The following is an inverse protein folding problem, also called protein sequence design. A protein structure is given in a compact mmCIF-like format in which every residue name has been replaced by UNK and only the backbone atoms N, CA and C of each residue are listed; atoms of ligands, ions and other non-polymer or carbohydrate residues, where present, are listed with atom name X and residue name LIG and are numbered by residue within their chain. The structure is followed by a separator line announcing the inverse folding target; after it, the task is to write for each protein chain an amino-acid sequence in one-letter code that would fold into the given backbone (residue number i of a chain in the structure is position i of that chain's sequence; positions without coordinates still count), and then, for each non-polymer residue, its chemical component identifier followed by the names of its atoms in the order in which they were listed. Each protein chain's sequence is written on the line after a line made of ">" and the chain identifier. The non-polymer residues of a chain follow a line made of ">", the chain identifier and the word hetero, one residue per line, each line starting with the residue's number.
data_IF_086822143236
#
_entry.id   IF_086822143236
#
_cell.length_a   1.000
_cell.length_b   1.000
_cell.length_c   1.000
_cell.angle_alpha   90.00
_cell.angle_beta   90.00
_cell.angle_gamma   90.00
#
_symmetry.space_group_name_H-M   'P 1'
#
loop_
_entity.id
_entity.type
_entity.pdbx_description
1 polymer ?
#
# COMPACT_ATOMS: atom_id res chain seq x y z
N UNK A 1 -15.25 14.30 26.46
CA UNK A 1 -16.00 13.53 25.17
C UNK A 1 -15.59 12.08 24.94
N UNK A 2 -16.26 11.49 24.94
CA UNK A 2 -16.07 9.56 24.62
C UNK A 2 -15.99 10.14 22.97
N UNK A 3 -14.88 9.14 22.43
CA UNK A 3 -14.85 8.95 21.05
C UNK A 3 -16.24 8.38 20.72
N UNK A 4 -16.79 9.02 19.48
CA UNK A 4 -17.61 8.35 18.92
C UNK A 4 -17.14 6.92 17.90
N UNK A 5 -17.89 5.89 18.31
CA UNK A 5 -17.22 4.05 17.99
C UNK A 5 -18.46 4.30 16.98
N UNK A 6 -17.41 4.23 15.57
CA UNK A 6 -18.36 4.05 14.42
C UNK A 6 -19.00 2.84 13.83
N UNK A 7 -20.04 2.63 13.79
CA UNK A 7 -20.57 1.21 12.95
C UNK A 7 -19.13 0.31 12.39
N UNK A 8 -18.77 -0.73 12.54
CA UNK A 8 -17.61 -2.18 11.90
C UNK A 8 -18.45 -2.07 10.50
N UNK A 9 -18.11 -1.65 9.56
CA UNK A 9 -18.28 -2.08 8.13
C UNK A 9 -17.57 -3.91 7.67
N UNK A 10 -16.86 -4.35 8.47
CA UNK A 10 -15.86 -5.23 7.95
C UNK A 10 -16.86 -6.35 9.14
N UNK A 11 -17.21 -7.39 8.14
CA UNK A 11 -17.81 -8.72 9.67
C UNK A 11 -16.63 -9.83 8.84
N UNK A 12 -16.16 -10.72 9.22
CA UNK A 12 -15.69 -11.85 9.17
C UNK A 12 -16.16 -13.03 7.37
N UNK A 13 -17.65 -13.09 7.26
CA UNK A 13 -17.99 -13.21 6.38
C UNK A 13 -17.68 -12.18 5.26
N UNK A 14 -17.42 -11.04 5.15
CA UNK A 14 -16.95 -9.96 4.49
C UNK A 14 -15.53 -10.14 3.75
N UNK A 15 -14.59 -10.52 5.26
CA UNK A 15 -12.93 -10.90 4.91
C UNK A 15 -12.99 -12.04 4.13
N UNK A 16 -13.72 -13.08 4.80
CA UNK A 16 -13.52 -14.57 3.94
C UNK A 16 -13.98 -14.32 2.14
N UNK A 17 -15.33 -13.57 2.04
CA UNK A 17 -15.39 -13.27 0.45
C UNK A 17 -14.10 -12.64 -0.11
N UNK A 18 -14.12 -11.46 0.45
CA UNK A 18 -12.30 -11.25 -0.10
C UNK A 18 -11.22 -11.77 -0.31
N UNK A 19 -11.19 -12.56 0.39
CA UNK A 19 -9.56 -13.40 0.56
C UNK A 19 -10.20 -14.92 -0.52
N UNK A 20 -11.21 -14.99 -0.38
CA UNK A 20 -11.85 -16.22 -1.10
C UNK A 20 -11.83 -15.96 -2.81
N UNK A 21 -11.97 -14.84 -2.98
CA UNK A 21 -12.26 -14.32 -4.33
C UNK A 21 -11.35 -14.77 -5.57
N UNK A 22 -11.71 -15.82 -6.54
CA UNK A 22 -11.26 -16.67 -7.39
C UNK A 22 -9.93 -15.87 -8.09
N UNK A 23 -10.29 -14.41 -8.44
CA UNK A 23 -9.65 -13.74 -9.75
C UNK A 23 -8.45 -12.72 -8.47
N UNK A 24 -8.87 -12.66 -7.51
CA UNK A 24 -7.35 -11.91 -6.70
C UNK A 24 -6.63 -12.39 -5.90
N UNK A 25 -5.22 -12.30 -6.62
CA UNK A 25 -4.00 -13.09 -5.97
C UNK A 25 -4.20 -12.77 -4.50
N UNK A 26 -3.87 -14.58 -3.99
CA UNK A 26 -3.81 -14.79 -2.65
C UNK A 26 -3.42 -13.31 -1.49
N UNK A 27 -1.88 -12.66 -2.00
CA UNK A 27 -1.01 -11.71 -1.40
C UNK A 27 -1.69 -10.17 -1.34
N UNK A 28 -2.94 -10.19 -1.96
CA UNK A 28 -3.17 -8.74 -2.47
C UNK A 28 -4.64 -8.15 -1.61
N UNK A 29 -5.55 -8.69 -1.69
CA UNK A 29 -6.66 -8.68 -1.00
C UNK A 29 -6.69 -7.62 0.15
N UNK A 30 -5.70 -8.33 0.68
CA UNK A 30 -5.14 -7.34 2.84
C UNK A 30 -4.96 -5.60 2.58
N UNK A 31 -3.97 -6.05 1.76
CA UNK A 31 -3.79 -4.18 1.76
C UNK A 31 -5.16 -3.51 0.46
N UNK A 32 -4.88 -4.13 -0.50
CA UNK A 32 -6.26 -3.41 -1.75
C UNK A 32 -7.53 -3.22 -0.08
N UNK A 33 -7.64 -4.19 1.07
CA UNK A 33 -8.69 -3.75 1.46
C UNK A 33 -8.33 -2.47 2.74
N UNK A 34 -6.95 -2.68 3.20
CA UNK A 34 -6.86 -2.10 4.13
C UNK A 34 -6.53 -0.11 3.13
N UNK A 35 -6.25 -0.19 1.80
CA UNK A 35 -6.10 1.21 1.03
C UNK A 35 -7.71 1.59 0.72
N UNK A 36 -8.79 0.87 0.77
CA UNK A 36 -9.64 1.23 0.28
C UNK A 36 -10.44 2.13 1.70
N UNK A 37 -10.07 1.07 2.55
CA UNK A 37 -10.52 1.57 4.08
C UNK A 37 -9.82 3.10 4.62
N UNK A 38 -8.47 3.31 4.21
CA UNK A 38 -7.93 4.47 4.67
C UNK A 38 -8.33 5.51 3.56
N UNK A 39 -8.64 5.48 2.14
CA UNK A 39 -9.53 6.39 1.59
C UNK A 39 -10.92 6.78 1.90
N UNK A 40 -11.64 5.55 2.45
CA UNK A 40 -12.95 5.92 3.03
C UNK A 40 -12.65 6.95 4.19
N UNK A 41 -11.84 7.46 5.15
CA UNK A 41 -11.41 8.01 6.42
C UNK A 41 -11.77 6.42 7.47
N UNK A 42 -11.68 5.26 6.91
CA UNK A 42 -11.73 4.19 8.34
C UNK A 42 -10.45 3.54 8.76
N UNK A 43 -9.44 4.26 9.14
CA UNK A 43 -8.58 3.96 9.79
C UNK A 43 -8.47 3.01 10.91
N UNK A 44 -9.86 2.83 11.49
CA UNK A 44 -10.05 2.21 12.98
C UNK A 44 -10.53 0.82 12.20
N UNK A 45 -10.66 0.15 11.06
CA UNK A 45 -11.25 -1.20 10.48
C UNK A 45 -9.85 -1.97 10.16
N UNK A 46 -8.64 -1.06 9.43
CA UNK A 46 -7.13 -1.32 9.51
C UNK A 46 -6.97 -2.84 9.81
N UNK A 47 -6.56 -2.07 11.57
CA UNK A 47 -6.37 -3.84 12.66
C UNK A 47 -6.50 -5.27 12.30
N UNK A 48 -8.39 -4.79 11.91
CA UNK A 48 -9.35 -6.14 11.46
C UNK A 48 -9.09 -6.16 10.65
N UNK A 49 -8.85 -5.95 9.33
CA UNK A 49 -8.56 -7.18 8.33
C UNK A 49 -6.92 -7.33 7.90
N UNK A 50 -5.99 -6.98 9.11
CA UNK A 50 -4.46 -7.02 9.28
C UNK A 50 -4.96 -8.41 10.44
N UNK A 51 -5.28 -8.15 10.88
CA UNK A 51 -5.38 -9.11 12.13
C UNK A 51 -5.95 -11.18 11.52
N UNK A 52 -7.38 -10.67 10.98
CA UNK A 52 -7.71 -11.52 9.98
C UNK A 52 -6.85 -12.01 9.30
N UNK A 53 -6.26 -11.55 8.76
CA UNK A 53 -4.97 -11.76 7.19
C UNK A 53 -3.82 -12.63 7.88
N UNK A 54 -3.70 -12.22 9.23
CA UNK A 54 -2.55 -13.39 9.70
C UNK A 54 -2.94 -14.28 10.49
N UNK A 55 -4.13 -14.21 11.07
CA UNK A 55 -5.19 -16.11 11.09
C UNK A 55 -5.44 -16.42 10.13
N UNK A 56 -5.96 -15.71 8.66
CA UNK A 56 -6.10 -16.45 7.81
C UNK A 56 -5.26 -16.69 6.62
N UNK A 57 -3.98 -16.43 7.15
CA UNK A 57 -2.88 -16.60 5.93
C UNK A 57 -2.92 -17.72 5.19
N UNK A 58 -1.30 -17.82 4.19
CA UNK A 58 -0.90 -18.87 3.57
C UNK A 58 -1.16 -20.31 4.20
N UNK A 59 -0.89 -20.29 5.49
CA UNK A 59 -0.05 -20.97 6.34
C UNK A 59 -1.46 -21.81 7.66
N UNK A 60 -2.44 -21.15 7.13
CA UNK A 60 -3.40 -21.33 8.46
C UNK A 60 -3.88 -22.73 8.38
N UNK A 61 -3.24 -23.99 7.55
CA UNK A 61 -3.93 -24.49 7.53
C UNK A 61 -3.34 -25.99 8.29
N UNK A 62 -2.62 -25.58 8.67
CA UNK A 62 -1.68 -27.33 9.34
C UNK A 62 -1.78 -27.10 10.67
N UNK A 63 -2.32 -28.30 11.53
CA UNK A 63 -2.74 -28.32 12.64
C UNK A 63 -1.22 -28.74 13.64
N UNK A 64 0.07 -29.21 12.55
CA UNK A 64 0.71 -29.79 13.94
C UNK A 64 1.92 -28.86 13.48
N UNK A 65 2.55 -28.29 14.32
CA UNK A 65 3.68 -27.02 13.59
C UNK A 65 5.02 -27.60 14.26
N UNK A 66 5.98 -28.02 13.41
CA UNK A 66 7.27 -28.53 13.86
C UNK A 66 7.94 -26.88 14.15
N UNK A 67 9.63 -26.87 14.15
CA UNK A 67 9.83 -26.01 14.62
C UNK A 67 10.39 -24.76 13.19
N UNK A 68 10.67 -25.91 12.02
CA UNK A 68 10.92 -25.44 10.58
C UNK A 68 9.58 -24.80 10.32
N UNK A 69 7.87 -24.94 10.51
CA UNK A 69 7.03 -24.60 10.00
C UNK A 69 6.84 -23.20 10.86
N UNK A 70 6.92 -23.16 12.80
CA UNK A 70 6.81 -21.85 12.64
C UNK A 70 8.07 -20.57 12.50
N UNK A 71 9.18 -21.00 11.47
CA UNK A 71 10.13 -20.10 11.06
C UNK A 71 8.93 -19.50 10.06
N UNK A 72 8.84 -20.40 9.08
CA UNK A 72 7.75 -20.28 7.65
C UNK A 72 6.68 -19.25 7.70
N UNK A 73 6.09 -19.39 9.34
CA UNK A 73 4.89 -18.75 9.23
C UNK A 73 5.27 -16.98 9.90
N UNK A 74 6.49 -17.18 10.65
CA UNK A 74 6.77 -15.29 11.14
C UNK A 74 6.99 -14.77 9.53
N UNK A 75 7.82 -15.58 8.69
CA UNK A 75 8.57 -15.38 7.44
C UNK A 75 6.99 -14.79 6.68
N UNK A 76 6.34 -15.63 6.21
CA UNK A 76 5.07 -14.77 5.61
C UNK A 76 4.10 -14.29 6.73
N UNK A 77 3.84 -14.00 7.90
CA UNK A 77 3.23 -12.84 8.21
C UNK A 77 3.94 -11.44 8.02
N UNK A 78 5.52 -11.57 8.24
CA UNK A 78 6.62 -10.23 8.02
C UNK A 78 6.18 -10.10 6.62
N UNK A 79 6.00 -11.14 5.64
CA UNK A 79 5.96 -10.67 4.35
C UNK A 79 4.72 -9.96 3.86
N UNK A 80 3.50 -10.45 4.69
CA UNK A 80 2.34 -9.90 4.29
C UNK A 80 2.22 -8.10 5.27
N UNK A 81 2.64 -8.17 6.47
CA UNK A 81 2.75 -6.91 7.26
C UNK A 81 3.16 -5.87 6.10
N UNK A 82 4.66 -6.24 5.74
CA UNK A 82 5.62 -5.62 4.58
C UNK A 82 4.67 -4.97 3.22
N UNK A 83 3.75 -5.66 3.23
CA UNK A 83 2.69 -5.34 2.03
C UNK A 83 1.74 -4.47 2.14
N UNK A 84 1.34 -5.18 3.59
CA UNK A 84 -0.06 -4.03 3.83
C UNK A 84 0.79 -3.09 4.14
N UNK A 85 1.73 -2.25 4.73
CA UNK A 85 2.70 -0.96 4.88
C UNK A 85 2.43 -0.58 4.03
N UNK A 86 3.52 -1.12 2.54
CA UNK A 86 3.56 -0.72 1.59
C UNK A 86 2.53 -0.19 0.92
N UNK A 87 1.78 -0.82 0.75
CA UNK A 87 0.18 -0.54 0.19
C UNK A 87 -0.36 0.62 0.68
N UNK A 88 -0.45 0.90 2.16
CA UNK A 88 -0.90 2.34 2.48
C UNK A 88 -0.33 3.16 2.36
N UNK A 89 1.24 3.22 2.02
CA UNK A 89 1.87 4.47 2.16
C UNK A 89 2.39 4.47 0.56
N UNK A 90 1.91 3.87 -0.27
CA UNK A 90 2.25 4.15 -1.84
C UNK A 90 0.62 4.79 -1.87
N UNK A 91 -0.31 4.25 -1.47
CA UNK A 91 -1.80 4.92 -1.37
C UNK A 91 -1.77 6.78 -1.43
N UNK A 92 -0.81 7.07 -0.48
CA UNK A 92 -0.67 8.53 -0.61
C UNK A 92 -0.42 9.17 -1.04
N UNK A 93 -0.15 8.82 -2.48
CA UNK A 93 0.30 10.07 -3.44
C UNK A 93 -1.54 9.90 -4.08
N UNK A 94 -2.25 9.65 -3.78
CA UNK A 94 -3.38 9.54 -4.47
C UNK A 94 -4.53 10.15 -3.12
N UNK A 95 -4.45 8.93 -1.94
CA UNK A 95 -5.42 9.00 -0.95
C UNK A 95 -4.88 10.39 0.02
N UNK A 96 -3.58 10.74 -0.63
CA UNK A 96 -3.08 12.36 0.96
C UNK A 96 -2.52 11.18 2.01
N UNK A 97 -1.09 12.00 2.31
CA UNK A 97 -0.49 11.76 3.76
C UNK A 97 -1.47 11.31 4.84
N UNK A 98 -2.46 12.59 5.50
CA UNK A 98 -2.71 12.27 6.09
C UNK A 98 -3.67 11.24 7.05
N UNK A 99 -4.80 11.06 5.86
CA UNK A 99 -5.25 9.20 5.88
C UNK A 99 -4.42 8.34 6.06
N UNK A 100 -3.18 8.12 5.16
CA UNK A 100 -2.23 7.21 5.47
C UNK A 100 -1.33 7.05 6.66
N UNK A 101 -1.41 8.21 7.43
CA UNK A 101 -0.61 8.81 8.54
C UNK A 101 -1.56 7.63 9.67
N UNK A 102 -2.96 8.30 9.64
CA UNK A 102 -4.03 7.61 10.76
C UNK A 102 -3.84 5.96 10.69
N UNK A 103 -4.02 5.76 9.59
CA UNK A 103 -3.93 3.91 9.16
C UNK A 103 -2.70 3.58 9.44
N UNK A 104 -1.68 3.73 9.19
CA UNK A 104 -0.39 3.17 9.26
C UNK A 104 -0.16 3.44 10.88
N UNK A 105 -0.45 4.30 12.01
CA UNK A 105 -0.38 4.68 13.26
C UNK A 105 -1.64 3.72 13.58
N UNK A 106 -2.55 3.51 13.46
CA UNK A 106 -4.12 2.57 13.85
C UNK A 106 -3.53 0.90 13.43
N UNK A 107 -2.76 0.60 12.27
CA UNK A 107 -2.38 -0.90 11.91
C UNK A 107 -1.04 -1.00 13.51
N UNK A 108 0.13 0.10 13.19
CA UNK A 108 1.08 0.07 14.44
C UNK A 108 0.71 -0.67 15.90
N UNK A 109 -1.11 0.22 16.76
CA UNK A 109 -0.71 -0.41 17.55
C UNK A 109 -1.68 -1.83 17.56
N UNK A 110 -1.76 -2.68 16.89
CA UNK A 110 -2.18 -4.32 16.99
C UNK A 110 -1.30 -5.05 15.74
N UNK A 111 0.05 -4.43 15.36
CA UNK A 111 1.52 -5.42 15.29
C UNK A 111 2.08 -6.17 15.91
N UNK A 112 2.08 -7.11 16.56
CA UNK A 112 3.33 -7.76 16.68
C UNK A 112 4.41 -7.34 16.91
N UNK A 113 5.13 -6.59 17.65
CA UNK A 113 6.57 -6.58 17.78
C UNK A 113 7.84 -7.27 16.90
N UNK A 114 7.62 -8.16 17.00
CA UNK A 114 8.27 -9.49 15.74
C UNK A 114 8.14 -8.72 14.32
N UNK A 115 6.62 -8.50 13.91
CA UNK A 115 6.46 -7.46 13.23
C UNK A 115 6.68 -6.42 12.49
N UNK A 116 7.36 -5.99 13.10
CA UNK A 116 7.57 -4.33 13.68
C UNK A 116 9.15 -4.23 12.73
N UNK A 117 9.16 -3.18 11.90
CA UNK A 117 10.28 -2.65 11.70
C UNK A 117 10.62 -1.70 12.49
N UNK A 118 12.40 -2.07 12.83
CA UNK A 118 13.26 -1.24 13.97
C UNK A 118 13.86 0.40 13.04
N UNK A 119 13.26 1.38 14.04
CA UNK A 119 13.85 2.46 13.30
C UNK A 119 15.00 2.63 13.18
N UNK A 120 15.14 2.92 11.72
CA UNK A 120 17.11 3.40 11.79
C UNK A 120 17.98 1.82 11.24
N UNK A 121 16.85 1.00 11.36
CA UNK A 121 17.55 -0.36 10.75
C UNK A 121 17.27 -0.65 9.23
N UNK A 122 17.70 -0.82 8.45
CA UNK A 122 17.70 -1.33 6.81
C UNK A 122 16.21 -1.76 6.39
N UNK A 123 15.07 -0.28 6.03
CA UNK A 123 13.68 -1.49 6.07
C UNK A 123 13.93 -2.06 4.49
N UNK A 124 13.06 -3.28 4.18
CA UNK A 124 12.50 -3.81 3.11
C UNK A 124 12.65 -2.59 1.54
N UNK A 125 11.80 -1.11 1.91
CA UNK A 125 12.14 -1.02 0.68
C UNK A 125 12.90 0.12 0.77
N UNK A 126 13.94 -0.22 1.22
CA UNK A 126 14.83 0.86 1.24
C UNK A 126 14.74 2.15 0.87
N UNK A 127 13.60 2.55 1.15
CA UNK A 127 13.49 4.35 1.24
C UNK A 127 14.36 5.25 1.81
N UNK A 128 14.71 4.86 2.92
CA UNK A 128 15.64 5.64 3.90
C UNK A 128 17.12 6.09 2.96
N UNK A 129 17.61 4.89 2.17
CA UNK A 129 18.85 5.31 1.67
C UNK A 129 18.56 6.35 0.15
N UNK A 130 17.21 5.80 -0.58
CA UNK A 130 16.96 6.53 -2.06
C UNK A 130 16.68 8.26 -1.29
N UNK A 131 16.62 8.29 -0.27
CA UNK A 131 16.56 9.88 0.28
C UNK A 131 17.79 10.36 0.61
N UNK A 132 18.73 9.89 1.49
CA UNK A 132 20.05 10.16 1.73
C UNK A 132 21.07 9.65 0.95
N UNK A 133 21.14 8.25 0.48
CA UNK A 133 22.49 7.81 0.04
C UNK A 133 22.16 7.77 -1.28
N UNK A 134 21.09 7.96 -2.43
CA UNK A 134 21.15 7.75 -3.53
C UNK A 134 21.25 9.10 -4.50
N UNK A 135 21.80 9.13 -5.58
CA UNK A 135 21.24 10.11 -6.25
C UNK A 135 20.35 10.59 -6.65
N UNK A 136 19.78 11.45 -6.32
CA UNK A 136 18.03 12.15 -6.82
C UNK A 136 17.90 11.44 -8.39
N UNK A 137 18.68 12.10 -9.08
CA UNK A 137 18.26 12.11 -10.47
C UNK A 137 17.76 10.43 -10.99
N UNK A 138 18.56 9.42 -10.41
CA UNK A 138 18.24 7.84 -10.42
C UNK A 138 17.08 7.50 -9.89
N UNK A 139 16.27 7.73 -9.39
CA UNK A 139 15.03 8.11 -8.65
C UNK A 139 14.04 8.34 -9.18
N UNK A 140 14.49 9.41 -9.65
CA UNK A 140 13.59 10.48 -10.78
C UNK A 140 13.63 9.77 -12.41
N UNK A 141 14.61 9.50 -12.22
CA UNK A 141 14.50 8.22 -13.95
C UNK A 141 13.76 6.80 -13.53
N UNK A 142 13.92 6.61 -12.43
CA UNK A 142 13.17 4.91 -12.38
C UNK A 142 11.41 5.75 -11.90
N UNK A 143 11.36 6.18 -12.04
CA UNK A 143 9.87 7.45 -12.05
C UNK A 143 9.46 7.19 -12.94
N UNK A 144 10.36 7.64 -13.73
CA UNK A 144 9.94 8.59 -15.56
C UNK A 144 9.52 7.10 -15.89
N UNK A 145 10.79 5.97 -16.11
CA UNK A 145 10.24 4.66 -16.51
C UNK A 145 8.78 3.98 -15.84
N UNK A 146 8.63 3.87 -14.99
CA UNK A 146 7.12 3.66 -14.19
C UNK A 146 6.48 4.34 -14.69
N UNK A 147 6.51 5.78 -14.83
CA UNK A 147 5.27 6.51 -15.45
C UNK A 147 5.23 5.89 -16.89
N UNK A 148 6.01 5.70 -17.82
CA UNK A 148 6.02 5.57 -18.88
C UNK A 148 5.11 4.25 -19.04
N UNK A 149 5.93 2.98 -18.26
CA UNK A 149 4.97 1.87 -18.73
C UNK A 149 3.22 1.65 -18.27
N UNK A 150 3.03 2.75 -17.30
CA UNK A 150 1.48 2.80 -17.06
C UNK A 150 0.62 3.57 -18.08
N UNK A 151 1.36 4.32 -18.56
CA UNK A 151 0.66 5.45 -19.29
C UNK A 151 0.82 5.22 -21.01
N UNK A 152 1.77 4.24 -21.33
CA UNK A 152 2.37 3.72 -22.49
C UNK A 152 2.43 4.67 -23.69
N UNK A 153 2.00 4.86 -24.92
CA UNK A 153 1.86 5.91 -26.14
C UNK A 153 1.70 7.14 -25.71
N UNK A 154 0.87 7.41 -24.59
CA UNK A 154 0.41 8.47 -24.23
C UNK A 154 1.03 9.72 -23.07
N UNK A 155 1.78 8.91 -22.78
CA UNK A 155 3.00 9.09 -21.60
C UNK A 155 3.32 10.63 -21.37
N UNK A 156 4.66 11.29 -22.79
CA UNK A 156 4.85 12.25 -22.84
C UNK A 156 3.33 13.18 -23.28
N UNK A 157 2.53 12.94 -23.96
CA UNK A 157 1.38 13.84 -23.71
C UNK A 157 0.73 14.41 -22.70
N UNK A 158 0.80 13.10 -21.67
CA UNK A 158 -0.15 13.54 -20.53
C UNK A 158 0.93 14.12 -19.40
N UNK A 159 2.01 13.78 -19.02
CA UNK A 159 3.31 14.98 -18.59
C UNK A 159 3.17 16.25 -19.10
N UNK A 160 3.17 16.17 -20.63
CA UNK A 160 3.07 17.42 -21.21
C UNK A 160 2.30 18.43 -20.88
N UNK A 161 1.06 17.24 -20.57
CA UNK A 161 -0.03 18.07 -20.04
C UNK A 161 0.05 19.09 -18.95
N UNK A 162 0.67 17.84 -17.93
CA UNK A 162 1.25 18.47 -16.40
C UNK A 162 1.93 19.74 -16.70
N UNK A 163 2.94 19.71 -17.27
CA UNK A 163 3.85 20.82 -17.26
C UNK A 163 3.76 21.78 -17.95
N UNK A 164 2.61 22.04 -18.66
CA UNK A 164 1.93 23.13 -19.12
C UNK A 164 0.84 23.51 -18.73
N UNK A 165 0.04 23.03 -17.32
CA UNK A 165 -0.61 23.18 -17.11
C UNK A 165 -1.31 24.45 -16.21
N UNK A 166 -0.11 25.79 -16.71
CA UNK A 166 -0.30 27.24 -16.19
C UNK A 166 0.21 27.31 -14.86
N UNK A 167 0.47 25.59 -14.10
CA UNK A 167 1.52 25.41 -12.96
C UNK A 167 2.64 24.38 -13.59
N UNK A 168 3.58 24.96 -13.48
CA UNK A 168 4.80 23.69 -14.28
C UNK A 168 5.23 22.66 -12.46
N UNK A 169 4.50 23.09 -11.43
CA UNK A 169 4.50 22.11 -10.52
C UNK A 169 3.90 21.08 -10.53
N UNK A 170 2.86 21.06 -11.18
CA UNK A 170 1.72 19.94 -11.22
C UNK A 170 2.60 18.86 -11.79
N UNK A 171 3.33 18.86 -13.15
CA UNK A 171 4.29 18.05 -13.67
C UNK A 171 5.52 17.52 -12.66
N UNK A 172 5.72 18.78 -11.82
CA UNK A 172 7.37 18.43 -10.92
C UNK A 172 6.39 17.50 -9.74
N UNK A 173 5.40 17.74 -9.39
CA UNK A 173 4.64 17.02 -8.12
C UNK A 173 4.62 15.38 -9.15
N UNK A 174 3.90 15.26 -9.87
CA UNK A 174 4.49 13.96 -10.73
C UNK A 174 4.85 12.74 -10.43
N UNK A 175 5.99 13.96 -11.14
CA UNK A 175 7.61 13.33 -10.69
C UNK A 175 8.15 12.99 -9.23
N UNK A 176 8.08 13.85 -8.59
CA UNK A 176 8.35 13.47 -7.25
C UNK A 176 7.41 11.96 -6.85
N UNK A 177 6.21 12.06 -6.91
CA UNK A 177 5.13 11.18 -6.81
C UNK A 177 5.19 9.87 -7.09
N UNK A 178 5.93 9.37 -8.60
CA UNK A 178 6.58 8.38 -9.44
C UNK A 178 7.64 8.18 -8.77
N UNK A 179 8.70 8.90 -8.38
CA UNK A 179 10.08 8.99 -8.21
C UNK A 179 10.19 8.00 -7.32
N UNK A 180 9.78 8.80 -5.65
CA UNK A 180 10.27 8.53 -4.71
C UNK A 180 9.17 7.91 -3.96
N UNK A 181 7.85 7.62 -4.42
CA UNK A 181 6.95 7.19 -3.72
C UNK A 181 5.99 5.54 -4.42
N UNK A 182 5.67 5.76 -5.93
CA UNK A 182 5.06 4.34 -6.62
C UNK A 182 6.45 3.42 -7.50
N UNK A 183 7.53 4.47 -7.98
CA UNK A 183 8.21 3.54 -8.80
C UNK A 183 9.07 2.70 -7.92
N UNK A 184 9.33 2.36 -6.35
CA UNK A 184 10.11 1.65 -5.89
C UNK A 184 9.34 -0.19 -5.63
N UNK A 185 9.93 -0.76 -6.01
CA UNK A 185 9.01 -2.08 -6.59
C UNK A 185 9.66 -3.15 -5.80
N UNK A 186 10.55 -2.82 -4.49
CA UNK A 186 11.09 -3.99 -3.42
C UNK A 186 10.20 -4.63 -2.78
N UNK A 187 8.91 -4.29 -2.89
CA UNK A 187 8.42 -4.50 -1.39
C UNK A 187 6.41 -5.00 -2.45
N UNK A 188 6.31 -3.98 -3.24
CA UNK A 188 5.38 -4.15 -4.05
C UNK A 188 5.57 -4.01 -5.94
N UNK A 189 5.28 -5.08 -6.44
CA UNK A 189 5.74 -4.61 -8.05
C UNK A 189 4.71 -3.58 -8.41
N UNK A 190 5.27 -3.65 -10.26
CA UNK A 190 4.06 -2.46 -10.68
C UNK A 190 3.07 -2.47 -10.58
N UNK A 191 2.47 -4.03 -11.18
CA UNK A 191 1.30 -4.72 -11.06
C UNK A 191 0.35 -4.06 -9.54
N UNK A 192 0.76 -4.97 -8.52
CA UNK A 192 0.36 -4.81 -6.93
C UNK A 192 0.41 -3.28 -6.77
N UNK A 193 1.74 -2.22 -7.06
CA UNK A 193 1.09 -1.17 -6.78
C UNK A 193 0.05 -0.39 -7.89
N UNK A 194 -0.37 -1.08 -8.84
CA UNK A 194 -1.46 -0.63 -9.51
C UNK A 194 -2.69 -0.78 -9.15
N UNK A 195 -2.86 -2.13 -8.18
CA UNK A 195 -4.22 -2.33 -7.21
C UNK A 195 -3.74 -1.49 -6.05
N UNK A 196 -3.07 -1.03 -5.19
CA UNK A 196 -3.29 -0.03 -4.61
C UNK A 196 -3.76 1.64 -4.55
N UNK A 197 -3.30 1.75 -6.12
CA UNK A 197 -3.53 2.96 -6.44
C UNK A 197 -5.09 2.56 -7.07
N UNK A 198 -5.83 1.75 -8.09
CA UNK A 198 -7.04 1.88 -7.78
C UNK A 198 -7.83 1.35 -6.75
N UNK A 199 -7.75 0.45 -5.54
CA UNK A 199 -8.00 0.95 -4.38
C UNK A 199 -8.45 2.25 -3.87
N UNK A 200 -7.21 2.88 -3.92
CA UNK A 200 -6.68 4.27 -3.02
C UNK A 200 -8.22 5.47 -4.15
N UNK A 201 -8.31 5.23 -5.47
CA UNK A 201 -9.32 6.25 -5.88
C UNK A 201 -10.27 5.55 -6.29
N UNK A 202 -11.38 4.13 -6.46
CA UNK A 202 -12.37 3.37 -6.94
C UNK A 202 -13.37 4.24 -5.48
N UNK A 203 -13.06 4.54 -3.83
CA UNK A 203 -13.79 5.24 -3.08
C UNK A 203 -14.09 6.68 -2.79
N UNK A 204 -13.10 6.63 -3.37
CA UNK A 204 -12.86 8.79 -3.33
C UNK A 204 -13.74 9.11 -5.11
N UNK A 205 -14.62 8.08 -5.44
CA UNK A 205 -15.46 8.84 -7.33
C UNK A 205 -14.96 9.36 -7.68
N UNK A 206 -13.61 9.40 -8.03
CA UNK A 206 -12.71 9.69 -9.38
C UNK A 206 -13.62 9.08 -10.30
N UNK A 207 -15.01 9.12 -10.52
CA UNK A 207 -15.93 9.20 -12.26
C UNK A 207 -15.00 10.07 -12.44
N UNK A 208 -14.85 10.22 -14.27
CA UNK A 208 -14.55 10.94 -15.04
C UNK A 208 -16.11 11.32 -15.40
N UNK A 209 -16.53 12.88 -14.71
CA UNK A 209 -17.84 13.88 -15.04
C UNK A 209 -17.40 13.89 -16.44
N UNK A 210 -18.03 13.25 -17.52
CA UNK A 210 -18.06 13.06 -19.12
C UNK A 210 -19.30 14.11 -19.16
#
# INVERSE_FOLDING_TARGET
>A
MAPLTLQPVLTPALLHSFRSHPQLPKHVWYYVTGVTLSALNRPDEVPAVFSYALENGAGAASPVRNGAEQHTDVEEQLYMARRMREGLLKSAAIVGVPKVINAILALKKTTPDHLLDEPGMPSPSGRAAEIYDTPPLSILERGQRFFEGLYGKVSKRVMGQMDRSGTEDLGLTARLMYGYILSNEKVLDAKETSFAAIAGLIPQDYERSS
#
